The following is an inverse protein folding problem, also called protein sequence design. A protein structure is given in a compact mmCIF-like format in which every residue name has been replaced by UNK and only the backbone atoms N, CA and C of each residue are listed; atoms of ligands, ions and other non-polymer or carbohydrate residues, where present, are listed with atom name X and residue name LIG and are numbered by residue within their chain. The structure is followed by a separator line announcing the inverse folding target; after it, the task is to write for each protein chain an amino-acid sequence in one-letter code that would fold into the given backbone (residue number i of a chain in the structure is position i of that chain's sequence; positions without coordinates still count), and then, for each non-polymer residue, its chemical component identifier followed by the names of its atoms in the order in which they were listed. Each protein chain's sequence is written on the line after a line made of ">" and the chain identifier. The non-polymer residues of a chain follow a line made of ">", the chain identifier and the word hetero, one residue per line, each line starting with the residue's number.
data_IF_219694019623
#
_entry.id   IF_219694019623
#
_cell.length_a   1.000
_cell.length_b   1.000
_cell.length_c   1.000
_cell.angle_alpha   90.00
_cell.angle_beta   90.00
_cell.angle_gamma   90.00
#
_symmetry.space_group_name_H-M   'P 1'
#
loop_
_entity.id
_entity.type
_entity.pdbx_description
1 polymer ?
#
# COMPACT_ATOMS: atom_id res chain seq x y z
N UNK A 1 -7.87 9.65 -27.18
CA UNK A 1 -6.30 9.75 -26.51
C UNK A 1 -6.69 10.64 -25.24
N UNK A 2 -5.27 9.93 -23.97
CA UNK A 2 -5.77 10.60 -22.92
C UNK A 2 -5.27 12.24 -23.24
N UNK A 3 -5.85 12.49 -21.71
CA UNK A 3 -5.49 14.49 -21.69
C UNK A 3 -4.95 14.94 -20.64
N UNK A 4 -4.61 15.31 -20.48
CA UNK A 4 -4.20 16.13 -18.94
C UNK A 4 -5.29 16.51 -18.14
N UNK A 5 -6.28 16.38 -18.48
CA UNK A 5 -8.00 16.63 -17.64
C UNK A 5 -8.05 15.27 -16.99
N UNK A 6 -7.86 13.87 -17.78
CA UNK A 6 -8.21 12.62 -17.31
C UNK A 6 -7.15 12.63 -16.23
N UNK A 7 -6.11 12.61 -16.57
CA UNK A 7 -4.60 12.47 -15.57
C UNK A 7 -5.00 13.01 -14.45
N UNK A 8 -5.05 14.26 -14.24
CA UNK A 8 -5.43 15.11 -13.12
C UNK A 8 -6.52 14.96 -12.39
N UNK A 9 -7.45 14.13 -13.06
CA UNK A 9 -8.86 13.18 -12.41
C UNK A 9 -7.89 12.02 -11.69
N UNK A 10 -7.34 11.41 -12.58
CA UNK A 10 -6.44 10.07 -11.51
C UNK A 10 -5.50 10.29 -10.14
N UNK A 11 -4.97 11.60 -10.38
CA UNK A 11 -4.02 11.75 -9.11
C UNK A 11 -5.07 12.37 -8.19
N UNK A 12 -6.17 12.89 -8.62
CA UNK A 12 -7.17 13.01 -7.50
C UNK A 12 -7.68 12.10 -6.65
N UNK A 13 -7.81 11.15 -7.95
CA UNK A 13 -8.72 9.75 -7.10
C UNK A 13 -7.54 9.04 -6.04
N UNK A 14 -6.22 8.87 -6.13
CA UNK A 14 -5.05 8.89 -5.69
C UNK A 14 -5.09 9.53 -3.96
N UNK A 15 -4.91 10.93 -4.45
CA UNK A 15 -4.81 11.62 -3.37
C UNK A 15 -6.29 11.17 -2.46
N UNK A 16 -7.18 11.09 -2.93
CA UNK A 16 -8.08 10.40 -1.82
C UNK A 16 -7.93 9.38 -1.23
N UNK A 17 -7.62 8.04 -2.14
CA UNK A 17 -7.09 7.03 -1.25
C UNK A 17 -6.14 7.29 -0.31
N UNK A 18 -5.13 8.25 -0.85
CA UNK A 18 -3.50 8.26 0.13
C UNK A 18 -4.35 8.73 1.69
N UNK A 19 -5.17 9.63 1.55
CA UNK A 19 -5.92 10.18 2.53
C UNK A 19 -6.62 9.52 3.41
N UNK A 20 -7.48 8.77 2.57
CA UNK A 20 -8.33 7.96 3.75
C UNK A 20 -7.24 7.08 4.08
N UNK A 21 -6.38 6.18 3.36
CA UNK A 21 -5.09 5.52 4.28
C UNK A 21 -4.59 6.18 5.01
N UNK A 22 -4.10 7.60 5.50
CA UNK A 22 -3.62 8.03 6.18
C UNK A 22 -5.18 8.04 7.38
N UNK A 23 -5.94 8.07 7.50
CA UNK A 23 -6.94 8.17 8.32
C UNK A 23 -7.42 6.72 9.14
N UNK A 24 -7.13 5.82 8.51
CA UNK A 24 -7.46 4.68 9.04
C UNK A 24 -5.87 4.04 9.60
N UNK A 25 -4.56 4.55 9.04
CA UNK A 25 -3.33 4.38 9.57
C UNK A 25 -3.55 4.65 11.32
N UNK A 26 -3.69 6.03 11.15
CA UNK A 26 -3.76 6.90 12.85
C UNK A 26 -5.04 6.02 13.37
N UNK A 27 -5.91 5.52 12.99
CA UNK A 27 -7.02 4.92 13.94
C UNK A 27 -6.58 3.72 13.95
N UNK A 28 -5.42 3.02 13.60
CA UNK A 28 -4.88 1.74 13.82
C UNK A 28 -3.55 1.76 14.77
N UNK A 29 -2.83 2.69 14.74
CA UNK A 29 -1.31 3.57 15.06
C UNK A 29 -1.35 3.10 16.04
N UNK A 30 -2.18 3.20 17.21
CA UNK A 30 -2.17 2.98 18.49
C UNK A 30 -2.65 0.97 19.62
N UNK A 31 -2.79 -0.07 17.98
CA UNK A 31 -2.62 -1.26 18.48
C UNK A 31 -1.69 -1.89 19.43
N UNK A 32 -1.60 -2.74 19.76
CA UNK A 32 -0.84 -3.65 20.98
C UNK A 32 -0.30 -4.27 19.96
N UNK A 33 1.04 -4.91 19.85
CA UNK A 33 1.95 -5.89 18.81
C UNK A 33 1.30 -5.34 17.50
N UNK A 34 1.09 -4.36 16.94
CA UNK A 34 1.27 -3.40 15.98
C UNK A 34 2.71 -3.72 14.95
N UNK A 35 2.75 -4.17 13.90
CA UNK A 35 3.92 -4.06 13.28
C UNK A 35 4.80 -2.98 12.87
N UNK A 36 6.01 -2.81 13.51
CA UNK A 36 6.49 -1.05 13.12
C UNK A 36 6.37 -0.69 12.13
N UNK A 37 6.28 -2.00 10.84
CA UNK A 37 6.21 -1.31 9.41
C UNK A 37 4.98 -0.83 8.91
N UNK A 38 4.25 -0.86 9.28
CA UNK A 38 3.49 0.04 9.56
C UNK A 38 3.00 1.51 9.95
N UNK A 39 3.70 1.75 11.08
CA UNK A 39 4.10 2.86 11.47
C UNK A 39 5.38 3.79 10.83
N UNK A 40 6.04 2.79 9.99
CA UNK A 40 7.18 3.47 9.41
C UNK A 40 6.76 3.58 7.55
N UNK A 41 5.66 2.99 7.38
CA UNK A 41 4.75 3.18 5.86
C UNK A 41 3.72 4.47 6.21
N UNK A 42 3.34 4.78 7.56
CA UNK A 42 2.59 6.17 8.08
C UNK A 42 3.37 6.94 7.35
N UNK A 43 4.56 7.15 8.19
CA UNK A 43 5.58 8.27 8.19
C UNK A 43 5.56 8.49 6.49
N UNK A 44 5.83 8.25 5.62
CA UNK A 44 5.78 8.35 4.58
C UNK A 44 5.02 8.73 3.34
N UNK A 45 3.63 8.20 3.72
CA UNK A 45 2.09 8.36 2.72
C UNK A 45 2.23 10.22 2.99
N UNK A 46 2.56 11.63 4.13
CA UNK A 46 2.48 12.27 3.49
C UNK A 46 3.44 13.14 2.42
N UNK A 47 4.57 12.71 2.30
CA UNK A 47 5.95 12.31 1.32
C UNK A 47 5.09 12.25 -0.25
N UNK A 48 4.35 11.07 -0.38
CA UNK A 48 3.64 10.65 -1.36
C UNK A 48 2.47 11.62 -1.67
N UNK A 49 1.75 11.35 -0.50
CA UNK A 49 0.55 12.71 -0.98
C UNK A 49 1.15 14.45 -1.25
N UNK A 50 2.28 14.55 -1.11
CA UNK A 50 2.44 16.02 -1.18
C UNK A 50 3.11 16.07 -2.88
N UNK A 51 3.80 15.04 -3.08
CA UNK A 51 4.15 14.78 -4.31
C UNK A 51 2.81 14.79 -5.53
N UNK A 52 1.49 14.26 -5.10
CA UNK A 52 0.44 14.01 -5.72
C UNK A 52 -0.25 15.48 -6.20
N UNK A 53 -0.16 16.19 -5.11
CA UNK A 53 -0.64 17.43 -4.96
C UNK A 53 -0.13 18.24 -6.32
N UNK A 54 1.13 18.53 -5.63
CA UNK A 54 2.21 19.39 -6.10
C UNK A 54 1.26 18.66 -8.18
N UNK A 55 1.76 17.66 -8.55
CA UNK A 55 1.66 17.17 -9.85
C UNK A 55 0.26 17.19 -10.31
N UNK A 56 -0.75 17.19 -9.58
CA UNK A 56 -2.30 17.77 -9.88
C UNK A 56 -2.55 18.98 -10.71
N UNK A 57 -1.73 19.71 -9.93
CA UNK A 57 -1.34 21.67 -10.18
C UNK A 57 -1.29 21.42 -11.99
N UNK A 58 -0.38 20.51 -12.52
CA UNK A 58 0.81 20.40 -13.51
C UNK A 58 0.04 19.65 -14.34
N UNK A 59 -0.82 18.81 -14.20
CA UNK A 59 -0.98 17.76 -15.16
C UNK A 59 -2.26 18.39 -15.69
N UNK A 60 -2.73 19.47 -15.80
CA UNK A 60 -3.87 20.03 -16.65
C UNK A 60 -3.06 20.28 -17.89
N UNK A 61 -1.92 20.61 -17.52
CA UNK A 61 -1.53 21.49 -18.79
C UNK A 61 -0.70 20.39 -19.48
N UNK A 62 -0.43 19.00 -19.43
CA UNK A 62 0.07 17.70 -19.79
C UNK A 62 -0.35 17.75 -21.41
N UNK A 63 0.70 17.77 -21.99
CA UNK A 63 0.07 17.29 -23.48
C UNK A 63 -0.15 16.01 -23.58
N UNK A 64 -0.86 15.26 -25.01
CA UNK A 64 -1.28 14.04 -25.01
C UNK A 64 -0.48 13.03 -24.94
N UNK A 65 1.01 13.05 -25.08
CA UNK A 65 1.85 12.20 -25.05
C UNK A 65 2.12 11.80 -23.71
N UNK A 66 2.73 13.12 -23.22
CA UNK A 66 2.68 12.51 -21.76
C UNK A 66 1.67 12.58 -21.21
N UNK A 67 0.39 12.81 -21.18
CA UNK A 67 -0.34 12.20 -20.55
C UNK A 67 -0.45 10.64 -20.55
N UNK A 68 -0.84 10.20 -22.11
CA UNK A 68 -0.56 8.81 -22.48
C UNK A 68 0.12 8.15 -21.69
N UNK A 69 1.59 8.79 -21.80
CA UNK A 69 2.90 8.26 -20.97
C UNK A 69 2.46 8.00 -19.34
N UNK A 70 2.11 8.92 -19.18
CA UNK A 70 1.72 8.72 -17.21
C UNK A 70 0.73 7.51 -17.04
N UNK A 71 -0.46 7.62 -17.82
CA UNK A 71 -1.57 6.92 -17.29
C UNK A 71 -1.06 5.40 -16.29
N UNK A 72 -0.47 4.82 -17.29
CA UNK A 72 -0.07 3.65 -16.69
C UNK A 72 0.46 3.12 -15.31
N UNK A 73 1.71 4.34 -15.01
CA UNK A 73 2.47 4.59 -13.96
C UNK A 73 1.50 5.29 -12.73
N UNK A 74 0.18 5.78 -13.30
CA UNK A 74 -0.39 6.44 -12.35
C UNK A 74 -1.67 5.53 -11.66
N UNK A 75 -2.08 4.42 -12.57
CA UNK A 75 -2.92 3.44 -12.65
C UNK A 75 -1.88 2.02 -11.77
N UNK A 76 -1.20 2.23 -11.72
CA UNK A 76 -0.22 1.14 -11.12
C UNK A 76 0.08 1.48 -9.94
N UNK A 77 0.20 2.62 -9.25
CA UNK A 77 0.42 3.30 -8.24
C UNK A 77 -1.08 3.49 -7.72
N UNK A 78 -1.89 3.60 -8.38
CA UNK A 78 -3.37 3.69 -7.25
C UNK A 78 -3.63 2.21 -7.07
N UNK A 79 -3.45 1.14 -7.73
CA UNK A 79 -3.52 -0.23 -7.30
C UNK A 79 -3.05 -0.29 -6.29
N UNK A 80 -1.44 -0.12 -6.09
CA UNK A 80 -0.92 -0.47 -4.70
C UNK A 80 -1.48 0.70 -3.54
N UNK A 81 -2.05 2.02 -3.88
CA UNK A 81 -2.16 3.02 -2.79
C UNK A 81 -3.63 1.93 -2.11
N UNK A 82 -4.65 1.65 -3.50
CA UNK A 82 -5.75 1.11 -2.79
C UNK A 82 -5.76 0.00 -1.75
N UNK A 83 -4.68 -1.19 -2.31
CA UNK A 83 -4.34 -2.53 -2.05
C UNK A 83 -3.83 -2.04 -0.17
N UNK A 84 -3.32 -1.03 -0.20
CA UNK A 84 -2.26 -0.48 1.08
C UNK A 84 -3.61 0.32 1.53
N UNK A 85 -4.81 0.85 0.97
CA UNK A 85 -6.31 0.74 1.64
C UNK A 85 -6.94 0.28 2.62
N UNK A 86 -6.82 -0.74 1.54
CA UNK A 86 -7.95 -2.09 2.19
C UNK A 86 -6.81 -2.97 3.39
N UNK A 87 -5.67 -3.09 3.09
CA UNK A 87 -5.16 -3.32 4.33
C UNK A 87 -5.63 -2.82 5.79
N UNK A 88 -5.40 -1.25 5.86
CA UNK A 88 -5.56 -0.68 7.10
C UNK A 88 -6.68 -0.81 7.51
N UNK A 89 -7.99 -0.70 6.61
CA UNK A 89 -9.57 -0.80 6.93
C UNK A 89 -10.04 -2.73 7.52
N UNK A 90 -9.07 -3.33 6.81
CA UNK A 90 -9.24 -4.75 7.24
C UNK A 90 -8.96 -4.82 8.85
N UNK A 91 -7.89 -4.05 9.22
CA UNK A 91 -7.40 -4.11 10.54
C UNK A 91 -8.50 -3.40 11.63
N UNK A 92 -8.38 -2.37 11.03
CA UNK A 92 -9.32 -1.82 12.02
C UNK A 92 -10.51 -2.05 11.71
N UNK A 93 -11.63 -2.99 11.18
CA UNK A 93 -12.74 -3.77 11.29
C UNK A 93 -12.52 -4.72 12.09
N UNK A 94 -11.58 -5.44 11.94
CA UNK A 94 -11.38 -7.10 12.68
C UNK A 94 -9.95 -6.87 13.81
N UNK A 95 -10.33 -6.05 14.29
CA UNK A 95 -8.84 -5.50 15.61
C UNK A 95 -9.78 -6.15 16.53
N UNK A 96 -9.10 -6.73 17.92
CA UNK A 96 -9.89 -7.20 19.16
C UNK A 96 -10.04 -6.00 19.82
N UNK A 97 -11.26 -6.33 20.90
CA UNK A 97 -11.87 -5.49 21.47
C UNK A 97 -10.83 -4.91 22.58
N UNK A 98 -10.14 -6.08 23.02
CA UNK A 98 -8.74 -5.52 23.89
C UNK A 98 -7.51 -4.12 23.47
N UNK A 99 -8.14 -4.16 21.72
CA UNK A 99 -7.09 -3.16 21.20
C UNK A 99 -5.78 -3.89 20.93
N UNK A 100 -5.77 -5.22 20.92
CA UNK A 100 -4.70 -5.87 20.00
C UNK A 100 -4.82 -5.96 18.36
N UNK A 101 -3.49 -5.99 17.91
CA UNK A 101 -3.45 -6.32 16.52
C UNK A 101 -3.71 -7.92 16.62
N UNK A 102 -4.42 -8.23 15.08
CA UNK A 102 -4.29 -9.43 15.22
C UNK A 102 -3.83 -10.08 13.78
N UNK A 103 -2.45 -11.23 14.06
CA UNK A 103 -1.99 -11.54 12.69
C UNK A 103 -2.05 -12.03 12.24
N UNK A 104 -3.19 -12.94 12.74
CA UNK A 104 -3.84 -14.43 11.77
C UNK A 104 -5.23 -13.44 10.87
N UNK A 105 -5.10 -12.21 10.92
CA UNK A 105 -6.64 -11.59 10.32
C UNK A 105 -5.45 -10.64 9.36
N UNK A 106 -4.59 -10.14 9.49
CA UNK A 106 -3.62 -9.45 8.47
C UNK A 106 -2.93 -10.78 7.34
N UNK A 107 -2.37 -11.80 8.47
CA UNK A 107 -1.85 -12.28 7.14
C UNK A 107 -3.11 -13.35 6.37
N UNK A 108 -4.33 -13.52 6.24
CA UNK A 108 -5.00 -13.97 6.12
C UNK A 108 -5.61 -12.72 4.42
N UNK A 109 -5.34 -11.59 4.99
CA UNK A 109 -5.95 -10.55 3.62
C UNK A 109 -4.20 -10.28 2.50
N UNK A 110 -3.25 -10.69 3.71
CA UNK A 110 -2.08 -11.11 2.94
C UNK A 110 -1.19 -12.32 1.64
N UNK A 111 -2.30 -13.29 2.18
CA UNK A 111 -2.36 -14.70 1.60
C UNK A 111 -3.36 -15.08 0.70
N UNK A 112 -4.11 -14.28 0.47
CA UNK A 112 -5.73 -14.46 -0.34
C UNK A 112 -5.21 -12.99 -1.55
N UNK A 113 -4.20 -11.97 -1.39
CA UNK A 113 -3.92 -11.10 -2.61
C UNK A 113 -2.53 -11.64 -3.62
N UNK A 114 -1.34 -11.30 -3.38
CA UNK A 114 -0.07 -11.32 -3.60
C UNK A 114 0.56 -11.88 -3.02
N UNK A 115 1.00 -12.46 -1.81
CA UNK A 115 1.47 -13.09 -0.66
C UNK A 115 2.70 -11.96 -0.05
N UNK A 116 3.70 -11.96 0.03
CA UNK A 116 4.40 -10.92 0.13
C UNK A 116 4.23 -9.62 -0.50
N UNK A 117 4.21 -9.65 -1.90
CA UNK A 117 3.83 -8.57 -2.44
C UNK A 117 2.66 -7.44 -1.77
N UNK A 118 1.98 -8.14 -1.03
CA UNK A 118 0.97 -7.17 -0.65
C UNK A 118 1.30 -6.67 0.92
N UNK A 119 2.20 -7.17 1.49
CA UNK A 119 3.21 -6.29 2.71
C UNK A 119 2.91 -4.87 2.72
N UNK A 120 2.80 -4.01 4.02
CA UNK A 120 2.67 -2.68 3.66
C UNK A 120 3.79 -1.84 3.58
N UNK A 121 5.21 -2.41 3.90
CA UNK A 121 6.61 -2.06 3.46
C UNK A 121 6.52 -2.24 1.66
N UNK A 122 6.59 -3.55 1.43
CA UNK A 122 6.51 -3.51 0.30
C UNK A 122 6.05 -3.02 -0.97
N UNK A 123 4.45 -2.77 -0.40
CA UNK A 123 3.48 -2.18 -1.43
C UNK A 123 4.24 -0.29 -1.25
N UNK A 124 4.64 0.15 -0.11
CA UNK A 124 5.30 1.45 -0.11
C UNK A 124 6.56 1.25 -1.02
N UNK A 125 7.56 0.81 -0.50
CA UNK A 125 8.58 0.14 -1.56
C UNK A 125 8.14 0.86 -2.79
N UNK A 126 7.17 -0.25 -3.54
CA UNK A 126 6.81 -0.17 -4.90
C UNK A 126 6.45 1.24 -5.59
N UNK A 127 5.55 1.71 -4.64
CA UNK A 127 5.11 3.53 -4.58
C UNK A 127 6.16 4.18 -4.95
N UNK A 128 7.23 4.54 -3.69
CA UNK A 128 8.00 5.34 -3.92
C UNK A 128 9.02 4.83 -5.35
N UNK A 129 9.14 3.36 -5.92
CA UNK A 129 9.70 3.45 -6.93
C UNK A 129 8.87 3.61 -8.37
N UNK A 130 7.39 3.64 -8.12
CA UNK A 130 6.53 4.64 -8.84
C UNK A 130 6.98 5.87 -9.50
N UNK A 131 7.06 6.61 -7.89
CA UNK A 131 7.10 8.23 -8.15
C UNK A 131 8.88 8.22 -8.36
N UNK A 132 9.63 7.00 -8.69
CA UNK A 132 11.37 7.49 -9.15
C UNK A 132 10.63 7.67 -10.59
N UNK A 133 10.24 6.93 -11.20
CA UNK A 133 9.94 6.73 -12.60
C UNK A 133 8.75 7.54 -12.95
N UNK A 134 7.99 7.94 -12.63
CA UNK A 134 7.09 9.38 -12.68
C UNK A 134 7.87 10.35 -12.78
N UNK A 135 9.12 10.54 -12.05
CA UNK A 135 9.79 11.62 -11.58
C UNK A 135 10.57 12.70 -13.20
N UNK A 136 10.83 11.16 -14.12
CA UNK A 136 10.69 11.60 -15.95
C UNK A 136 10.14 12.32 -16.37
N UNK A 137 9.06 12.91 -15.75
CA UNK A 137 7.84 13.64 -16.44
C UNK A 137 7.69 14.98 -16.15
N UNK A 138 7.46 16.06 -16.60
CA UNK A 138 7.21 17.26 -16.06
C UNK A 138 5.39 17.63 -15.46
N UNK A 139 5.06 16.48 -15.13
CA UNK A 139 3.84 16.67 -14.62
C UNK A 139 4.56 16.51 -12.93
N UNK A 140 5.33 15.47 -12.88
CA UNK A 140 6.04 15.14 -11.99
C UNK A 140 7.38 15.81 -11.28
N UNK A 141 7.59 17.21 -11.33
CA UNK A 141 8.64 17.93 -11.36
C UNK A 141 9.02 17.57 -10.00
N UNK A 142 7.95 17.95 -9.25
CA UNK A 142 8.15 18.14 -7.69
C UNK A 142 8.50 16.49 -7.20
N UNK A 143 8.70 15.56 -7.45
CA UNK A 143 8.91 14.54 -7.83
C UNK A 143 10.44 14.27 -7.86
N UNK A 144 10.84 15.09 -8.82
CA UNK A 144 12.54 15.12 -8.69
C UNK A 144 13.09 16.18 -8.54
N UNK A 145 12.55 16.73 -7.75
CA UNK A 145 12.80 18.02 -6.72
C UNK A 145 12.76 17.32 -5.09
N UNK A 146 12.50 16.59 -5.57
CA UNK A 146 12.35 15.33 -3.75
C UNK A 146 13.10 14.26 -4.03
N UNK A 147 13.93 13.60 -5.09
CA UNK A 147 14.71 12.35 -5.07
C UNK A 147 15.33 11.93 -4.52
N UNK A 148 16.15 13.15 -3.55
CA UNK A 148 16.94 12.68 -2.51
C UNK A 148 15.78 12.02 -1.14
N UNK A 149 14.56 12.60 -1.14
CA UNK A 149 13.53 12.03 -0.23
C UNK A 149 13.02 10.83 -0.65
N UNK A 150 12.85 10.76 -1.51
CA UNK A 150 12.26 9.48 -2.11
C UNK A 150 13.01 8.46 -2.27
N UNK A 151 14.64 8.70 -2.64
CA UNK A 151 14.94 7.41 -2.25
C UNK A 151 15.54 6.69 -0.89
N UNK A 152 15.83 8.18 -0.23
CA UNK A 152 16.31 7.66 1.17
C UNK A 152 14.83 7.00 1.81
N UNK A 153 13.97 7.28 1.90
CA UNK A 153 12.43 6.63 2.39
C UNK A 153 12.35 5.18 1.27
N UNK A 154 12.50 5.12 0.32
CA UNK A 154 12.90 4.04 -0.19
C UNK A 154 14.43 3.12 0.29
N UNK A 155 15.15 3.76 0.65
CA UNK A 155 16.37 2.90 1.43
C UNK A 155 15.61 2.39 2.78
N UNK A 156 15.19 2.92 3.51
CA UNK A 156 14.47 3.37 5.46
C UNK A 156 13.62 1.75 4.62
N UNK A 157 12.36 1.65 3.61
CA UNK A 157 11.66 0.50 3.93
C UNK A 157 12.36 -0.86 3.39
N UNK A 158 13.96 -0.93 2.48
CA UNK A 158 14.13 -2.14 2.45
C UNK A 158 14.84 -1.94 4.19
N UNK A 159 14.89 -1.48 4.94
CA UNK A 159 15.69 -1.75 6.65
C UNK A 159 14.41 -2.01 7.52
N UNK A 160 13.09 -1.75 6.86
CA UNK A 160 12.12 -2.56 7.65
C UNK A 160 11.73 -3.76 8.07
N UNK A 161 11.66 -3.95 9.15
CA UNK A 161 11.52 -5.63 9.42
C UNK A 161 9.79 -5.80 8.93
N UNK A 162 10.07 -7.21 8.61
CA UNK A 162 8.65 -7.74 7.75
C UNK A 162 7.64 -7.47 8.86
N UNK A 163 6.78 -6.92 8.26
CA UNK A 163 5.36 -6.62 8.80
C UNK A 163 4.45 -7.97 9.44
N UNK A 164 4.60 -9.16 8.72
CA UNK A 164 4.58 -10.36 9.22
C UNK A 164 5.48 -11.28 8.34
N UNK A 165 5.65 -12.64 9.43
CA UNK A 165 7.20 -13.35 9.25
C UNK A 165 6.50 -14.91 7.97
N UNK A 166 7.13 -14.53 7.06
CA UNK A 166 6.89 -15.92 6.12
C UNK A 166 6.23 -17.11 6.63
N UNK A 167 6.84 -17.53 8.17
CA UNK A 167 6.09 -18.99 8.22
C UNK A 167 4.45 -18.80 8.98
N UNK A 168 4.36 -17.21 9.08
CA UNK A 168 2.68 -16.86 9.29
C UNK A 168 2.03 -16.96 7.91
N UNK A 169 2.90 -17.04 6.85
CA UNK A 169 1.60 -16.89 5.59
C UNK A 169 2.26 -18.32 4.66
N UNK A 170 2.89 -19.24 5.59
CA UNK A 170 2.65 -20.86 5.16
C UNK A 170 1.25 -21.42 5.71
N UNK A 171 1.23 -22.36 4.55
CA UNK A 171 -0.33 -23.06 5.41
C UNK A 171 0.23 -24.41 6.12
N UNK A 172 0.52 -24.46 7.39
CA UNK A 172 0.41 -25.40 8.19
C UNK A 172 0.38 -26.71 7.80
N UNK A 173 1.11 -28.10 7.57
CA UNK A 173 0.24 -29.18 6.87
C UNK A 173 0.07 -30.01 8.22
N UNK A 174 -0.93 -30.26 8.38
CA UNK A 174 -1.41 -31.06 9.57
C UNK A 174 -2.82 -31.02 9.37
N UNK A 175 -3.72 -30.22 8.94
CA UNK A 175 -5.39 -30.17 9.63
C UNK A 175 -6.32 -30.48 8.67
N UNK A 176 -5.72 -32.10 8.45
CA UNK A 176 -6.52 -33.19 8.17
C UNK A 176 -7.53 -33.34 9.30
N UNK A 177 -8.74 -32.60 8.46
CA UNK A 177 -10.26 -33.10 9.47
C UNK A 177 -10.24 -34.61 9.29
N UNK A 178 -10.16 -35.89 10.70
CA UNK A 178 -9.96 -36.95 10.51
C UNK A 178 -11.86 -37.09 10.68
N UNK A 179 -12.41 -37.30 9.60
CA UNK A 179 -13.38 -38.48 9.47
C UNK A 179 -13.68 -39.71 10.00
N UNK A 180 -12.87 -39.97 11.00
CA UNK A 180 -13.47 -41.18 11.63
C UNK A 180 -14.47 -41.42 12.74
N UNK A 181 -15.48 -40.23 12.85
CA UNK A 181 -16.45 -41.16 13.97
C UNK A 181 -17.59 -41.84 13.54
N UNK A 182 -17.45 -43.21 13.46
CA UNK A 182 -19.00 -43.50 12.82
C UNK A 182 -18.11 -45.05 12.34
N UNK A 183 -17.82 -46.23 12.74
CA UNK A 183 -17.58 -47.60 12.64
C UNK A 183 -17.53 -48.07 14.24
N UNK A 184 -18.35 -49.14 14.22
CA UNK A 184 -18.59 -50.07 15.54
C UNK A 184 -19.51 -49.06 16.74
N UNK A 185 -20.72 -49.72 17.02
CA UNK A 185 -20.50 -50.71 17.78
C UNK A 185 -22.23 -50.58 17.61
N UNK A 186 -23.57 -51.73 17.47
CA UNK A 186 -23.74 -53.07 17.81
C UNK A 186 -24.35 -53.50 16.58
#
# INVERSE_FOLDING_TARGET
>A
MVSGIEIAGLISAIITIVDTAIDFCDAIKDLDGLPEAFKQVHARLPLVREILLDAKGLAKNADENEASALKSGLENCQEKAEELKMIFLHILQDKSEDGAFVVSVYGAFVKRKKGLGSRVETLMQRILEDFQILSTYAVFEAAKKKEDDIEKARQEMTNVPPSIDDSDLEDKPGSTWNQNAGRDIV
#
